data_IF_407879045380
#
_entry.id   IF_407879045380
#
_cell.length_a   1.000
_cell.length_b   1.000
_cell.length_c   1.000
_cell.angle_alpha   90.00
_cell.angle_beta   90.00
_cell.angle_gamma   90.00
#
_symmetry.space_group_name_H-M   'P 1'
#
loop_
_entity.id
_entity.type
_entity.pdbx_description
1 polymer ?
#
# COMPACT_ATOMS: atom_id res chain seq x y z
N UNK A 1 48.92 -0.96 -10.66
CA UNK A 1 47.78 -2.19 -10.01
C UNK A 1 46.89 -2.13 -8.88
N UNK A 2 47.09 -0.85 -7.95
CA UNK A 2 45.98 -0.50 -7.07
C UNK A 2 45.24 -0.20 -7.86
N UNK A 3 45.22 0.80 -8.64
CA UNK A 3 43.98 1.72 -9.55
C UNK A 3 43.31 1.14 -10.18
N UNK A 4 43.54 -0.09 -10.37
CA UNK A 4 42.71 -1.09 -11.75
C UNK A 4 41.63 -1.79 -10.11
N UNK A 5 42.21 -2.46 -9.32
CA UNK A 5 41.04 -2.85 -7.97
C UNK A 5 40.19 -1.73 -7.71
N UNK A 6 40.98 -0.37 -7.69
CA UNK A 6 39.88 0.98 -7.12
C UNK A 6 38.78 0.62 -8.31
N UNK A 7 39.35 0.59 -9.74
CA UNK A 7 38.41 0.97 -10.54
C UNK A 7 36.97 0.05 -10.62
N UNK A 8 37.29 -1.13 -10.40
CA UNK A 8 36.59 -2.64 -10.53
C UNK A 8 35.64 -2.45 -9.65
N UNK A 9 36.17 -2.15 -7.96
CA UNK A 9 35.39 -1.65 -7.01
C UNK A 9 34.14 -0.22 -7.42
N UNK A 10 34.31 0.62 -7.55
CA UNK A 10 33.85 2.12 -8.02
C UNK A 10 32.76 1.18 -9.30
N UNK A 11 33.26 0.72 -10.30
CA UNK A 11 32.22 -0.28 -11.21
C UNK A 11 31.48 -0.70 -11.00
N UNK A 12 31.46 -1.72 -9.93
CA UNK A 12 30.17 -2.43 -9.32
C UNK A 12 29.76 -1.94 -8.56
N UNK A 13 30.16 -0.99 -7.54
CA UNK A 13 29.17 0.14 -6.94
C UNK A 13 28.66 0.96 -7.90
N UNK A 14 28.60 1.79 -8.89
CA UNK A 14 27.84 2.62 -9.79
C UNK A 14 26.86 0.71 -10.41
N UNK A 15 26.94 0.37 -10.40
CA UNK A 15 25.81 -0.91 -11.16
C UNK A 15 25.19 -1.43 -10.11
N UNK A 16 25.76 -1.45 -8.50
CA UNK A 16 24.37 -2.04 -7.70
C UNK A 16 23.56 -0.91 -7.61
N UNK A 17 24.11 0.81 -7.15
CA UNK A 17 23.63 1.39 -7.12
C UNK A 17 22.39 2.14 -8.69
N UNK A 18 22.36 1.98 -9.51
CA UNK A 18 21.85 1.56 -10.61
C UNK A 18 20.49 1.00 -10.42
N UNK A 19 20.88 -0.77 -10.50
CA UNK A 19 19.87 -1.60 -9.78
C UNK A 19 19.03 -1.47 -8.91
N UNK A 20 19.70 -0.70 -7.44
CA UNK A 20 18.73 -0.25 -6.57
C UNK A 20 17.81 1.04 -7.00
N UNK A 21 18.25 1.95 -7.28
CA UNK A 21 17.36 2.90 -8.32
C UNK A 21 16.15 2.29 -9.39
N UNK A 22 16.51 1.53 -9.81
CA UNK A 22 16.11 0.65 -10.71
C UNK A 22 14.39 0.13 -10.29
N UNK A 23 14.81 -0.52 -8.96
CA UNK A 23 14.30 -1.45 -8.35
C UNK A 23 13.56 -0.74 -7.29
N UNK A 24 13.96 0.73 -6.85
CA UNK A 24 13.45 1.59 -6.42
C UNK A 24 11.97 2.46 -7.18
N UNK A 25 12.19 2.55 -8.09
CA UNK A 25 11.28 3.30 -9.17
C UNK A 25 10.26 2.05 -9.27
N UNK A 26 10.72 0.63 -9.92
CA UNK A 26 9.66 0.01 -10.11
C UNK A 26 8.96 -0.59 -8.97
N UNK A 27 9.59 -0.46 -7.80
CA UNK A 27 8.40 -0.43 -6.58
C UNK A 27 7.88 0.75 -6.12
N UNK A 28 7.93 1.75 -6.42
CA UNK A 28 7.61 3.05 -6.43
C UNK A 28 5.79 3.04 -7.51
N UNK A 29 6.26 2.38 -8.37
CA UNK A 29 5.00 2.73 -9.40
C UNK A 29 4.37 1.77 -8.89
N UNK A 30 4.55 0.49 -8.66
CA UNK A 30 4.15 -0.58 -7.94
C UNK A 30 3.09 -0.22 -6.84
N UNK A 31 3.47 0.57 -5.79
CA UNK A 31 2.69 1.14 -4.25
C UNK A 31 1.92 2.01 -5.05
N UNK A 32 2.00 2.83 -6.30
CA UNK A 32 0.87 4.12 -6.29
C UNK A 32 -0.08 3.10 -7.67
N UNK A 33 -0.01 2.10 -8.14
CA UNK A 33 -0.96 0.92 -8.87
C UNK A 33 -1.62 0.32 -7.90
N UNK A 34 -1.08 -0.16 -6.78
CA UNK A 34 -1.52 -0.75 -5.68
C UNK A 34 -2.55 0.21 -4.82
N UNK A 35 -2.05 1.25 -4.62
CA UNK A 35 -2.87 3.11 -3.63
C UNK A 35 -4.24 3.05 -4.47
N UNK A 36 -3.86 3.11 -6.08
CA UNK A 36 -4.97 3.11 -6.68
C UNK A 36 -6.31 1.96 -6.48
N UNK A 37 -5.73 0.78 -6.72
CA UNK A 37 -6.39 -0.38 -6.43
C UNK A 37 -7.16 -0.13 -4.80
N UNK A 38 -6.69 0.02 -3.73
CA UNK A 38 -7.52 -0.07 -2.45
C UNK A 38 -8.05 1.60 -2.81
N UNK A 39 -7.82 2.46 -3.09
CA UNK A 39 -8.64 3.90 -3.57
C UNK A 39 -10.08 3.16 -4.17
N UNK A 40 -9.79 2.22 -5.29
CA UNK A 40 -11.33 2.21 -6.17
C UNK A 40 -11.77 0.39 -5.17
N UNK A 41 -11.39 -0.47 -4.57
CA UNK A 41 -12.09 -1.17 -3.65
C UNK A 41 -12.57 -0.34 -2.76
N UNK A 42 -12.36 0.77 -2.47
CA UNK A 42 -12.87 1.59 -0.97
C UNK A 42 -14.23 2.56 -1.62
N UNK A 43 -14.11 3.21 -2.91
CA UNK A 43 -15.25 3.90 -3.69
C UNK A 43 -16.20 2.51 -3.89
N UNK A 44 -15.66 1.70 -4.30
CA UNK A 44 -16.97 0.56 -5.11
C UNK A 44 -17.65 0.16 -2.95
N UNK A 45 -16.90 -0.25 -2.55
CA UNK A 45 -17.70 -0.32 -1.13
C UNK A 45 -18.63 0.29 -0.38
N UNK A 46 -18.40 1.94 -0.82
CA UNK A 46 -19.10 3.16 -0.14
C UNK A 46 -20.09 3.33 -1.46
N UNK A 47 -20.36 3.14 -2.57
CA UNK A 47 -21.28 2.75 -3.04
C UNK A 47 -22.28 1.65 -3.32
N UNK A 48 -22.15 0.55 -2.19
CA UNK A 48 -22.87 -0.80 -2.08
C UNK A 48 -23.33 -0.35 -0.62
N UNK A 49 -22.50 0.20 0.18
CA UNK A 49 -23.06 0.90 1.23
C UNK A 49 -24.01 2.26 1.57
N UNK A 50 -24.22 2.84 0.10
CA UNK A 50 -24.94 4.29 0.23
C UNK A 50 -25.77 4.29 0.91
N UNK A 51 -26.85 2.93 0.90
CA UNK A 51 -27.99 3.62 1.78
C UNK A 51 -27.92 3.18 2.94
N UNK A 52 -26.87 2.50 3.91
CA UNK A 52 -27.01 2.23 5.17
C UNK A 52 -26.33 4.00 5.53
N UNK A 53 -25.04 4.28 4.84
CA UNK A 53 -24.29 5.71 5.06
C UNK A 53 -25.69 6.65 5.27
N UNK A 54 -26.66 6.98 4.37
CA UNK A 54 -27.70 8.09 3.93
C UNK A 54 -28.59 7.42 5.61
N UNK A 55 -29.05 6.00 5.75
CA UNK A 55 -29.76 6.57 6.81
C UNK A 55 -28.92 6.78 8.08
N UNK A 56 -27.39 6.54 8.67
CA UNK A 56 -27.10 7.35 9.45
C UNK A 56 -26.85 8.54 9.55
N UNK A 57 -26.50 9.09 8.38
CA UNK A 57 -26.59 10.49 9.10
C UNK A 57 -27.88 11.18 9.05
N UNK A 58 -28.94 10.89 7.97
CA UNK A 58 -30.30 11.36 8.64
C UNK A 58 -30.91 11.14 10.37
N UNK A 59 -30.06 9.89 10.63
CA UNK A 59 -30.11 9.84 12.09
C UNK A 59 -29.44 10.69 13.25
N UNK A 60 -28.30 11.86 12.33
CA UNK A 60 -27.51 12.55 12.56
C UNK A 60 -26.13 12.23 13.02
N UNK A 61 -25.74 11.07 12.32
CA UNK A 61 -24.24 11.16 12.30
C UNK A 61 -23.34 12.26 11.49
N UNK A 62 -22.27 12.65 12.12
CA UNK A 62 -21.58 13.48 11.82
C UNK A 62 -20.36 13.21 10.52
N UNK A 63 -20.21 14.25 9.85
CA UNK A 63 -19.34 13.77 8.47
C UNK A 63 -18.32 13.28 9.29
N UNK A 64 -17.62 13.51 9.94
CA UNK A 64 -16.39 12.90 11.06
C UNK A 64 -16.70 11.14 11.21
N UNK A 65 -17.81 11.03 11.91
CA UNK A 65 -17.96 9.65 12.40
C UNK A 65 -18.07 8.38 11.55
N UNK A 66 -18.93 9.12 10.00
CA UNK A 66 -18.36 7.94 8.90
C UNK A 66 -17.26 8.25 8.04
N UNK A 67 -16.49 9.42 8.01
CA UNK A 67 -15.21 9.33 7.58
C UNK A 67 -13.75 8.34 8.51
N UNK A 68 -14.01 8.33 9.89
CA UNK A 68 -13.26 7.57 10.67
C UNK A 68 -13.61 6.41 10.63
N UNK A 69 -15.07 5.99 10.13
CA UNK A 69 -15.07 4.18 10.32
C UNK A 69 -14.85 3.80 8.95
N UNK A 70 -15.13 4.71 7.93
CA UNK A 70 -13.73 4.36 6.61
C UNK A 70 -12.43 4.27 6.52
N UNK A 71 -11.93 5.26 7.17
CA UNK A 71 -10.90 5.14 7.13
C UNK A 71 -10.41 4.13 8.58
N UNK A 72 -10.60 3.87 9.18
CA UNK A 72 -10.35 2.83 9.76
C UNK A 72 -10.41 1.43 9.32
N UNK A 73 -11.66 1.14 8.58
CA UNK A 73 -11.52 -0.02 7.25
C UNK A 73 -10.51 0.13 6.63
N UNK A 74 -9.80 1.18 5.94
CA UNK A 74 -8.50 1.65 5.20
C UNK A 74 -7.69 0.82 5.66
N UNK A 75 -7.25 1.58 6.86
CA UNK A 75 -6.27 1.37 7.95
C UNK A 75 -5.74 -0.14 8.26
N UNK A 76 -7.20 -1.00 8.76
CA UNK A 76 -6.79 -2.17 8.61
C UNK A 76 -6.61 -3.21 7.51
N UNK A 77 -7.12 -2.52 6.44
CA UNK A 77 -6.95 -3.37 4.88
C UNK A 77 -5.40 -3.28 4.93
N UNK A 78 -5.10 -2.09 5.22
CA UNK A 78 -3.53 -1.82 4.55
C UNK A 78 -2.61 -2.66 5.46
N UNK A 79 -3.09 -2.29 6.41
CA UNK A 79 -1.67 -3.01 7.52
C UNK A 79 -2.28 -4.78 7.58
N UNK A 80 -3.31 -5.92 7.35
CA UNK A 80 -3.57 -6.83 6.84
C UNK A 80 -3.18 -7.28 5.63
N UNK A 81 -2.94 -6.44 4.57
CA UNK A 81 -2.99 -6.43 3.56
C UNK A 81 -0.98 -6.25 3.54
N UNK A 82 -0.51 -5.47 3.70
CA UNK A 82 0.53 -5.63 3.93
C UNK A 82 1.35 -6.38 4.55
N UNK A 83 0.97 -6.70 5.81
CA UNK A 83 1.43 -7.99 6.45
C UNK A 83 1.48 -9.25 5.99
N UNK A 84 0.61 -9.70 4.81
CA UNK A 84 0.03 -10.61 3.89
C UNK A 84 1.36 -10.43 2.61
N UNK A 85 1.49 -9.49 2.31
CA UNK A 85 2.46 -8.81 1.15
C UNK A 85 4.14 -9.03 2.14
N UNK A 86 4.59 -8.81 2.98
CA UNK A 86 5.60 -9.44 4.05
C UNK A 86 5.96 -10.58 3.92
N UNK A 87 4.76 -11.72 4.65
CA UNK A 87 4.99 -13.03 4.28
C UNK A 87 5.49 -13.28 3.10
N UNK A 88 4.38 -13.24 2.51
CA UNK A 88 4.56 -13.67 0.63
C UNK A 88 5.78 -13.10 -0.10
N UNK A 89 5.99 -12.10 0.10
CA UNK A 89 7.49 -11.72 -0.32
C UNK A 89 8.94 -12.30 0.63
N UNK A 90 8.83 -12.68 1.58
CA UNK A 90 9.85 -13.36 2.46
C UNK A 90 9.62 -15.09 2.26
N UNK A 91 8.20 -15.35 1.71
CA UNK A 91 8.55 -16.84 1.38
C UNK A 91 9.08 -17.25 -0.20
N UNK A 92 8.29 -15.92 -0.93
CA UNK A 92 8.85 -16.11 -2.34
C UNK A 92 10.57 -15.58 -2.37
N UNK A 93 11.08 -15.50 -1.72
CA UNK A 93 12.08 -14.86 -1.62
C UNK A 93 13.16 -16.03 -1.16
N UNK A 94 12.95 -16.81 -0.26
CA UNK A 94 13.51 -18.05 0.09
C UNK A 94 13.33 -19.00 -0.73
N UNK A 95 12.02 -19.16 -1.54
CA UNK A 95 12.34 -20.27 -2.39
C UNK A 95 13.03 -20.25 -3.51
N UNK A 96 13.25 -19.09 -4.29
CA UNK A 96 13.83 -18.33 -5.15
C UNK A 96 15.22 -18.74 -4.27
N UNK A 97 15.90 -18.14 -3.73
CA UNK A 97 17.61 -18.12 -3.24
C UNK A 97 17.48 -19.29 -2.85
N UNK A 98 16.63 -20.52 -2.38
CA UNK A 98 17.18 -22.02 -2.04
C UNK A 98 17.07 -22.95 -3.32
N UNK A 99 15.93 -22.43 -4.26
CA UNK A 99 15.72 -23.45 -5.17
C UNK A 99 16.23 -23.08 -6.89
N UNK A 100 16.69 -21.96 -6.84
CA UNK A 100 16.64 -20.93 -8.65
C UNK A 100 18.33 -20.69 -8.41
N UNK A 101 18.92 -19.68 -7.50
CA UNK A 101 20.20 -19.41 -7.63
C UNK A 101 21.14 -20.01 -6.50
N UNK A 102 20.75 -20.49 -5.53
CA UNK A 102 21.52 -21.26 -4.46
C UNK A 102 22.78 -19.86 -3.84
N UNK A 103 22.08 -19.09 -3.45
CA UNK A 103 22.17 -17.78 -2.76
C UNK A 103 22.12 -17.82 -1.21
N UNK A 104 22.69 -16.88 -0.70
CA UNK A 104 22.43 -16.46 0.56
C UNK A 104 21.35 -15.88 1.36
N UNK A 105 20.14 -16.01 1.52
CA UNK A 105 19.27 -15.94 2.14
C UNK A 105 19.69 -14.62 3.47
N UNK A 106 19.55 -13.61 3.17
CA UNK A 106 19.45 -12.42 4.20
C UNK A 106 18.55 -11.78 4.19
N UNK A 107 17.94 -11.61 5.67
CA UNK A 107 16.69 -10.91 5.90
C UNK A 107 17.60 -9.31 6.49
N UNK A 108 17.13 -8.54 6.38
CA UNK A 108 17.01 -6.96 6.62
C UNK A 108 15.33 -6.83 7.20
N UNK A 109 15.36 -6.48 8.40
CA UNK A 109 14.29 -6.20 8.96
C UNK A 109 13.97 -5.07 9.08
N UNK A 110 15.12 -3.89 9.24
CA UNK A 110 15.13 -2.79 8.32
C UNK A 110 14.25 -1.92 7.44
N UNK A 111 14.63 -2.93 5.93
CA UNK A 111 14.36 -2.74 4.94
C UNK A 111 12.85 -3.44 4.71
N UNK A 112 12.52 -4.13 5.67
CA UNK A 112 10.93 -4.52 6.01
C UNK A 112 9.86 -3.53 6.54
N UNK A 113 10.91 -3.12 7.41
CA UNK A 113 9.93 -2.29 8.20
C UNK A 113 9.44 -1.00 7.57
N UNK A 114 10.82 -0.40 7.37
CA UNK A 114 10.24 0.60 6.24
C UNK A 114 10.01 0.45 5.05
N UNK A 115 9.79 -0.48 4.34
CA UNK A 115 9.06 -0.83 2.82
C UNK A 115 7.57 -1.11 3.77
N UNK A 116 7.19 -2.19 4.81
CA UNK A 116 5.93 -2.38 5.45
C UNK A 116 5.27 -0.44 5.70
N UNK A 117 5.84 -0.02 6.22
CA UNK A 117 5.32 1.25 6.76
C UNK A 117 5.59 2.65 5.32
N UNK A 118 6.29 2.19 4.11
CA UNK A 118 5.60 3.41 3.21
C UNK A 118 4.76 2.58 2.59
N UNK A 119 4.35 1.55 1.89
CA UNK A 119 3.44 0.57 1.65
C UNK A 119 2.00 0.73 2.33
N UNK A 120 1.75 0.75 3.69
CA UNK A 120 0.58 1.30 4.30
C UNK A 120 0.63 2.91 4.73
N UNK A 121 1.48 3.14 4.64
CA UNK A 121 1.14 4.85 4.43
C UNK A 121 0.69 5.45 3.33
N UNK A 122 1.06 4.61 1.98
CA UNK A 122 0.23 5.21 0.81
C UNK A 122 -0.60 4.76 0.23
N UNK A 123 -1.16 3.57 0.82
CA UNK A 123 -2.59 2.62 1.15
C UNK A 123 -3.29 3.67 1.93
N UNK A 124 -3.31 4.38 3.05
CA UNK A 124 -3.68 4.76 3.84
C UNK A 124 -4.63 6.26 3.27
N UNK A 125 -3.22 6.87 2.50
CA UNK A 125 -3.30 8.37 2.07
C UNK A 125 -4.48 7.96 1.04
N UNK A 126 -4.34 7.29 0.11
CA UNK A 126 -5.59 6.48 -1.28
C UNK A 126 -7.00 6.07 -0.46
N UNK A 127 -6.56 5.52 0.61
CA UNK A 127 -7.81 5.34 1.34
C UNK A 127 -8.71 7.07 2.09
N UNK A 128 -7.94 7.68 2.14
CA UNK A 128 -8.59 8.84 3.00
C UNK A 128 -9.36 9.72 2.31
N UNK A 129 -8.85 9.58 0.79
CA UNK A 129 -10.41 10.25 -0.60
C UNK A 129 -11.54 10.08 -0.27
N UNK A 130 -11.57 8.64 -0.41
CA UNK A 130 -12.90 7.79 -0.47
C UNK A 130 -13.85 7.32 0.60
N UNK A 131 -12.89 7.59 1.92
CA UNK A 131 -13.51 8.12 3.49
C UNK A 131 -14.28 9.71 3.69
N UNK A 132 -13.27 10.45 2.74
CA UNK A 132 -14.28 11.85 2.33
C UNK A 132 -15.37 12.07 1.93
N UNK A 133 -15.23 11.42 0.52
CA UNK A 133 -16.07 11.13 -0.11
C UNK A 133 -17.53 10.48 0.49
N UNK A 134 -17.42 9.39 1.19
CA UNK A 134 -18.27 9.10 1.84
C UNK A 134 -19.15 9.75 2.51
N UNK A 135 -18.55 10.54 3.71
CA UNK A 135 -19.19 10.70 4.54
C UNK A 135 -19.70 12.47 3.82
N UNK A 136 -19.35 12.74 2.97
CA UNK A 136 -20.03 13.87 2.03
C UNK A 136 -21.18 13.44 1.44
N UNK A 137 -21.69 12.71 1.28
CA UNK A 137 -22.85 11.98 0.54
C UNK A 137 -24.20 12.39 1.15
N UNK A 138 -25.23 13.40 0.53
CA UNK A 138 -26.52 13.50 0.58
C UNK A 138 -27.39 12.37 1.32
N UNK A 139 -28.34 12.93 2.26
CA UNK A 139 -28.89 11.58 2.66
C UNK A 139 -29.80 11.45 1.84
N UNK A 140 -30.64 12.00 1.60
CA UNK A 140 -32.06 12.80 0.45
C UNK A 140 -31.58 11.79 -0.64
N UNK A 141 -30.41 12.32 -1.20
CA UNK A 141 -29.88 11.70 -2.51
C UNK A 141 -29.44 10.25 -2.09
N UNK A 142 -29.31 9.68 -1.14
CA UNK A 142 -28.77 8.26 -0.12
C UNK A 142 -30.30 7.57 -0.56
N UNK A 143 -31.61 8.20 -0.40
CA UNK A 143 -32.71 7.25 -0.02
C UNK A 143 -33.45 7.19 -1.39
N UNK A 144 -33.04 8.03 -2.70
CA UNK A 144 -33.47 7.96 -4.06
C UNK A 144 -33.38 7.18 -4.83
N UNK A 145 -31.66 6.41 -4.80
CA UNK A 145 -31.22 6.18 -5.77
C UNK A 145 -31.68 4.35 -5.60
N UNK A 146 -33.06 4.02 -6.48
CA UNK A 146 -33.31 2.86 -6.48
C UNK A 146 -33.49 2.75 -8.22
#
# INVERSE_FOLDING_TARGET
VVESAQDIIEQMQRQMQLLAVLLGAVGSISLVVGGVGVMNVMLVSVAERRREIGIRRALGARHRDIQNQFLIESVILCLLGGMLGVMLGIACTYVIARFVANWTFLIDTGAILTGFAVASGVGIAFGAYPARHAARLDPIAAMRAT
#
